data_IF_271647773193
#
_entry.id   IF_271647773193
#
_cell.length_a   1.000
_cell.length_b   1.000
_cell.length_c   1.000
_cell.angle_alpha   90.00
_cell.angle_beta   90.00
_cell.angle_gamma   90.00
#
_symmetry.space_group_name_H-M   'P 1'
#
loop_
_entity.id
_entity.type
_entity.pdbx_description
1 polymer ?
#
# COMPACT_ATOMS: atom_id res chain seq x y z
N UNK A 1 43.16 30.80 -39.60
CA UNK A 1 42.24 29.60 -38.50
C UNK A 1 42.88 28.65 -39.36
N UNK A 2 43.54 27.15 -38.17
CA UNK A 2 44.03 25.97 -38.86
C UNK A 2 43.15 25.38 -39.09
N UNK A 3 43.09 24.03 -40.03
CA UNK A 3 42.21 23.14 -39.80
C UNK A 3 42.11 22.15 -38.74
N UNK A 4 42.73 22.52 -37.87
CA UNK A 4 43.00 21.84 -37.02
C UNK A 4 41.69 22.40 -35.44
N UNK A 5 41.89 23.85 -35.51
CA UNK A 5 40.92 25.05 -34.53
C UNK A 5 39.49 24.64 -35.15
N UNK A 6 38.99 24.63 -36.31
CA UNK A 6 37.82 24.04 -36.42
C UNK A 6 37.74 22.49 -36.09
N UNK A 7 38.48 21.68 -36.20
CA UNK A 7 38.00 20.37 -36.30
C UNK A 7 37.95 19.92 -34.62
N UNK A 8 38.87 20.79 -33.99
CA UNK A 8 38.63 20.88 -32.15
C UNK A 8 37.74 21.38 -31.78
N UNK A 9 37.12 22.35 -32.61
CA UNK A 9 35.95 23.30 -32.05
C UNK A 9 34.71 22.26 -32.15
N UNK A 10 34.55 21.34 -33.33
CA UNK A 10 33.58 20.57 -33.63
C UNK A 10 33.57 19.31 -32.86
N UNK A 11 34.55 19.01 -32.41
CA UNK A 11 34.72 17.92 -31.49
C UNK A 11 34.01 18.37 -29.78
N UNK A 12 34.77 19.58 -29.86
CA UNK A 12 34.37 20.10 -28.34
C UNK A 12 32.73 20.30 -28.30
N UNK A 13 32.03 21.12 -29.27
CA UNK A 13 30.79 20.72 -29.34
C UNK A 13 30.06 19.53 -29.22
N UNK A 14 30.16 18.66 -30.05
CA UNK A 14 29.75 17.17 -30.35
C UNK A 14 29.94 16.68 -28.88
N UNK A 15 30.70 16.38 -27.91
CA UNK A 15 30.86 16.57 -26.36
C UNK A 15 30.92 17.14 -25.59
N UNK A 16 29.81 18.81 -26.11
CA UNK A 16 29.16 19.34 -25.23
C UNK A 16 27.50 18.86 -25.30
N UNK A 17 27.25 18.07 -26.90
CA UNK A 17 25.38 17.94 -27.07
C UNK A 17 25.59 16.44 -26.31
N UNK A 18 26.90 15.75 -25.95
CA UNK A 18 26.33 14.55 -25.17
C UNK A 18 26.43 15.07 -23.77
N UNK A 19 26.90 15.62 -23.34
CA UNK A 19 26.64 16.06 -21.84
C UNK A 19 25.58 16.95 -21.67
N UNK A 20 25.23 17.32 -22.78
CA UNK A 20 23.65 18.17 -22.19
C UNK A 20 22.51 17.36 -23.06
N UNK A 21 23.25 16.37 -23.12
CA UNK A 21 21.86 15.01 -23.10
C UNK A 21 22.06 14.21 -21.50
N UNK A 22 21.91 15.09 -20.87
CA UNK A 22 21.39 14.85 -19.23
C UNK A 22 19.62 14.06 -19.70
N UNK A 23 19.43 13.18 -20.07
CA UNK A 23 18.37 12.52 -20.03
C UNK A 23 17.90 13.52 -19.17
N UNK A 24 16.80 13.80 -18.85
CA UNK A 24 15.80 14.71 -17.80
C UNK A 24 15.33 13.16 -17.09
N UNK A 25 15.40 12.85 -16.28
CA UNK A 25 15.21 12.20 -15.34
C UNK A 25 14.03 11.69 -15.81
N UNK A 26 13.29 11.20 -16.27
CA UNK A 26 12.04 11.64 -16.77
C UNK A 26 11.40 11.83 -15.11
N UNK A 27 10.86 12.49 -14.62
CA UNK A 27 10.29 12.90 -13.31
C UNK A 27 9.26 11.10 -13.36
N UNK A 28 9.93 10.22 -12.68
CA UNK A 28 9.00 9.34 -12.25
C UNK A 28 8.75 9.58 -11.05
N UNK A 29 7.34 10.34 -11.47
CA UNK A 29 6.50 9.80 -9.80
C UNK A 29 6.99 9.10 -8.90
N UNK A 30 7.36 9.54 -7.86
CA UNK A 30 8.47 8.57 -6.62
C UNK A 30 6.90 7.42 -6.83
N UNK A 31 8.11 6.23 -6.88
CA UNK A 31 6.62 4.71 -7.11
C UNK A 31 6.00 5.06 -5.79
N UNK A 32 4.90 5.60 -5.79
CA UNK A 32 4.08 6.07 -4.47
C UNK A 32 3.83 4.76 -3.40
N UNK A 33 4.36 3.48 -4.03
CA UNK A 33 3.85 2.18 -3.94
C UNK A 33 5.18 1.51 -3.94
N UNK A 34 6.24 1.62 -3.74
CA UNK A 34 7.71 1.25 -3.36
C UNK A 34 8.05 0.86 -2.10
N UNK A 35 6.76 -0.16 -1.39
CA UNK A 35 7.04 -0.41 -0.25
C UNK A 35 9.23 -0.95 -0.27
N UNK A 36 9.34 -0.66 0.88
CA UNK A 36 10.73 -0.88 1.91
C UNK A 36 10.82 -2.44 1.74
N UNK A 37 11.39 -3.17 1.19
CA UNK A 37 11.94 -4.23 1.67
C UNK A 37 12.65 -4.74 2.99
N UNK A 38 12.45 -3.90 3.95
CA UNK A 38 12.36 -4.07 5.65
C UNK A 38 10.65 -3.76 5.96
N UNK A 39 9.95 -2.93 5.27
CA UNK A 39 8.32 -3.50 6.00
C UNK A 39 7.58 -4.47 5.35
N UNK A 40 8.41 -4.45 4.22
CA UNK A 40 7.88 -5.88 3.64
C UNK A 40 8.30 -6.92 4.32
N UNK A 41 9.62 -7.19 4.89
CA UNK A 41 10.17 -8.18 6.01
C UNK A 41 9.57 -8.02 7.45
N UNK A 42 9.20 -7.53 7.80
CA UNK A 42 8.43 -6.99 8.89
C UNK A 42 7.25 -7.59 8.59
N UNK A 43 6.27 -7.28 7.48
CA UNK A 43 5.07 -7.50 7.16
C UNK A 43 5.37 -9.43 7.35
N UNK A 44 6.30 -9.62 6.79
CA UNK A 44 6.28 -11.37 6.40
C UNK A 44 6.77 -11.73 7.46
N UNK A 45 7.57 -11.58 8.33
CA UNK A 45 7.77 -11.79 9.83
C UNK A 45 6.43 -11.78 10.86
N UNK A 46 5.36 -10.89 10.99
CA UNK A 46 4.51 -10.80 11.64
C UNK A 46 3.07 -11.85 11.03
N UNK A 47 3.31 -11.81 10.13
CA UNK A 47 2.94 -12.79 8.95
C UNK A 47 2.48 -14.63 10.00
N UNK A 48 4.52 -14.69 10.35
CA UNK A 48 4.33 -15.93 10.67
C UNK A 48 4.18 -15.97 11.94
N UNK A 49 4.20 -15.00 13.01
CA UNK A 49 3.63 -15.42 14.73
C UNK A 49 2.16 -15.33 14.28
N UNK A 50 1.11 -15.36 13.62
CA UNK A 50 -0.62 -16.30 13.30
C UNK A 50 -0.45 -17.43 12.95
N UNK A 51 -1.29 -18.06 13.88
CA UNK A 51 -2.17 -19.36 13.75
C UNK A 51 -2.20 -19.91 12.47
N UNK A 52 -2.22 -21.32 12.39
CA UNK A 52 -2.22 -21.88 10.86
C UNK A 52 -3.97 -22.41 10.79
N UNK A 53 -4.14 -22.15 11.66
CA UNK A 53 -5.75 -22.36 11.93
C UNK A 53 -6.49 -20.37 11.53
N UNK A 54 -5.90 -19.49 11.46
CA UNK A 54 -6.11 -18.05 11.96
C UNK A 54 -6.13 -18.15 10.25
N UNK A 55 -4.78 -18.33 9.50
CA UNK A 55 -4.59 -18.26 8.53
C UNK A 55 -5.34 -18.94 7.71
N UNK A 56 -5.93 -20.42 7.73
CA UNK A 56 -6.95 -20.84 6.70
C UNK A 56 -7.75 -20.09 7.22
N UNK A 57 -8.58 -19.58 7.96
CA UNK A 57 -9.90 -18.80 8.36
C UNK A 57 -9.90 -17.65 7.48
N UNK A 58 -9.08 -16.97 7.91
CA UNK A 58 -9.06 -15.14 7.09
C UNK A 58 -9.14 -16.11 5.83
N UNK A 59 -7.73 -16.76 5.32
CA UNK A 59 -8.42 -16.78 3.51
C UNK A 59 -9.35 -17.26 3.02
N UNK A 60 -10.31 -18.06 4.14
CA UNK A 60 -11.92 -19.05 3.21
C UNK A 60 -12.52 -17.87 3.63
N UNK A 61 -12.63 -16.61 4.44
CA UNK A 61 -13.68 -15.73 4.93
C UNK A 61 -12.95 -14.82 3.74
N UNK A 62 -11.89 -14.00 3.37
CA UNK A 62 -11.62 -13.02 2.86
C UNK A 62 -11.92 -13.60 1.09
N UNK A 63 -11.05 -14.63 0.56
CA UNK A 63 -11.80 -15.29 -0.23
C UNK A 63 -13.29 -15.22 -0.72
N UNK A 64 -14.38 -15.53 -0.46
CA UNK A 64 -15.47 -15.41 0.15
C UNK A 64 -16.09 -14.43 -0.09
N UNK A 65 -15.58 -13.16 0.61
CA UNK A 65 -15.75 -11.71 0.44
C UNK A 65 -15.04 -11.21 -0.89
N UNK A 66 -14.13 -11.50 -1.57
CA UNK A 66 -13.50 -10.78 -2.99
C UNK A 66 -14.94 -12.16 -3.91
N UNK A 67 -14.93 -13.28 -3.91
CA UNK A 67 -16.12 -13.69 -4.69
C UNK A 67 -17.33 -13.00 -4.59
N UNK A 68 -17.91 -12.36 -3.89
CA UNK A 68 -19.16 -12.06 -3.69
C UNK A 68 -19.17 -10.08 -4.44
N UNK A 69 -17.64 -9.83 -4.00
CA UNK A 69 -17.69 -8.38 -4.01
C UNK A 69 -17.49 -8.56 -6.12
N UNK A 70 -16.85 -9.79 -6.83
CA UNK A 70 -16.83 -10.43 -7.96
C UNK A 70 -18.37 -10.12 -9.08
N UNK A 71 -18.95 -10.72 -7.91
CA UNK A 71 -20.32 -11.42 -8.69
C UNK A 71 -21.41 -10.15 -8.69
N UNK A 72 -20.97 -8.74 -7.79
CA UNK A 72 -21.99 -7.61 -7.62
C UNK A 72 -21.34 -6.72 -8.19
N UNK A 73 -20.29 -6.96 -9.46
CA UNK A 73 -19.67 -5.95 -10.44
C UNK A 73 -19.26 -4.65 -10.10
N UNK A 74 -18.79 -4.35 -8.63
CA UNK A 74 -18.61 -3.67 -7.73
C UNK A 74 -18.67 -2.14 -8.49
N UNK A 75 -18.22 -1.89 -9.70
CA UNK A 75 -17.92 -0.36 -10.36
C UNK A 75 -18.25 0.69 -10.05
N UNK A 76 -19.31 0.88 -8.80
CA UNK A 76 -19.04 2.11 -8.73
C UNK A 76 -19.24 2.29 -7.36
N UNK A 77 -19.25 1.36 -6.62
CA UNK A 77 -19.78 1.69 -5.15
C UNK A 77 -19.02 0.83 -3.88
N UNK A 78 -17.72 0.98 -3.26
CA UNK A 78 -17.12 -0.07 -2.27
C UNK A 78 -18.05 -0.23 -1.13
N UNK A 79 -18.84 0.52 -0.87
CA UNK A 79 -19.76 0.24 0.39
C UNK A 79 -21.09 -0.86 0.25
N UNK A 80 -21.39 -1.21 -1.38
CA UNK A 80 -22.20 -2.42 -2.01
C UNK A 80 -21.54 -3.49 -1.52
N UNK A 81 -19.93 -3.64 -1.21
CA UNK A 81 -19.49 -5.16 -0.87
C UNK A 81 -19.62 -5.12 0.76
N UNK A 82 -19.19 -3.75 1.28
CA UNK A 82 -19.12 -4.05 2.64
C UNK A 82 -20.25 -3.95 3.53
N UNK A 83 -21.19 -4.26 2.83
CA UNK A 83 -22.94 -4.02 3.33
C UNK A 83 -23.14 -6.02 2.89
N UNK A 84 -22.19 -6.97 2.74
CA UNK A 84 -22.64 -8.08 2.44
C UNK A 84 -22.71 -8.58 3.76
N UNK A 85 -23.15 -10.12 4.05
CA UNK A 85 -22.69 -10.71 5.01
C UNK A 85 -21.11 -11.65 5.02
N UNK A 86 -21.26 -11.72 3.94
CA UNK A 86 -19.50 -12.01 3.83
C UNK A 86 -18.93 -11.39 4.52
N UNK A 87 -18.80 -9.80 3.93
CA UNK A 87 -17.75 -8.59 4.58
C UNK A 87 -17.78 -8.54 6.16
N UNK A 88 -19.36 -9.10 6.53
CA UNK A 88 -19.20 -8.65 7.73
C UNK A 88 -18.75 -9.99 8.45
N UNK A 89 -19.31 -11.05 8.29
CA UNK A 89 -18.20 -12.74 8.51
C UNK A 89 -16.78 -12.08 8.92
N UNK A 90 -16.26 -11.55 7.66
CA UNK A 90 -14.72 -11.60 7.55
C UNK A 90 -14.44 -10.14 8.49
N UNK A 91 -14.72 -9.33 8.87
CA UNK A 91 -15.16 -8.27 9.31
C UNK A 91 -15.16 -8.71 10.96
N UNK A 92 -16.00 -9.47 11.73
CA UNK A 92 -16.41 -9.91 13.15
C UNK A 92 -15.04 -11.24 12.88
N UNK A 93 -14.44 -11.87 12.07
CA UNK A 93 -13.56 -12.29 12.33
C UNK A 93 -11.96 -11.69 12.49
N UNK A 94 -11.97 -10.49 11.69
CA UNK A 94 -10.77 -9.53 11.85
C UNK A 94 -10.66 -8.78 13.48
N UNK A 95 -12.21 -8.61 14.14
CA UNK A 95 -12.32 -8.12 15.13
C UNK A 95 -11.80 -8.82 16.07
N UNK A 96 -12.58 -10.38 16.44
CA UNK A 96 -12.47 -11.12 17.40
C UNK A 96 -11.14 -11.98 17.51
N UNK A 97 -10.37 -11.98 16.36
CA UNK A 97 -8.81 -12.86 15.92
C UNK A 97 -7.67 -12.00 17.10
N UNK A 98 -6.89 -12.90 17.38
CA UNK A 98 -5.67 -11.59 17.89
C UNK A 98 -5.14 -10.51 16.85
N UNK A 99 -4.14 -9.44 17.17
CA UNK A 99 -4.13 -8.42 16.16
C UNK A 99 -3.12 -8.76 15.19
N UNK A 100 -2.36 -10.02 15.44
CA UNK A 100 -1.24 -10.62 14.18
C UNK A 100 -1.97 -11.20 13.00
N UNK A 101 -3.01 -11.06 12.84
CA UNK A 101 -4.08 -11.19 11.62
C UNK A 101 -4.15 -9.84 10.97
N UNK A 102 -4.02 -8.93 11.53
CA UNK A 102 -4.07 -7.65 10.59
C UNK A 102 -2.70 -8.14 9.40
N UNK A 103 -1.63 -8.48 9.53
CA UNK A 103 -0.50 -8.69 9.18
C UNK A 103 -1.14 -9.46 7.81
N UNK A 104 -1.75 -10.23 8.01
CA UNK A 104 -2.22 -10.89 6.49
C UNK A 104 -3.36 -9.92 5.95
N UNK A 105 -3.83 -9.04 6.24
CA UNK A 105 -4.53 -7.89 5.46
C UNK A 105 -3.67 -7.08 5.00
N UNK A 106 -2.68 -6.68 5.76
CA UNK A 106 -1.63 -5.86 4.89
C UNK A 106 -0.97 -6.34 4.19
N UNK A 107 -0.63 -7.49 3.79
CA UNK A 107 -0.21 -8.46 2.64
C UNK A 107 -0.90 -8.88 1.77
N UNK A 108 -2.97 -9.21 1.78
CA UNK A 108 -3.43 -8.67 0.77
C UNK A 108 -3.76 -7.00 0.43
N UNK A 109 -3.31 -6.40 0.73
CA UNK A 109 -3.61 -5.15 0.19
C UNK A 109 -2.41 -4.90 -0.18
N UNK A 110 -1.10 -5.26 -0.15
CA UNK A 110 0.19 -4.99 -0.52
C UNK A 110 0.21 -5.98 -2.15
N UNK A 111 -0.41 -6.53 -2.29
CA UNK A 111 -0.75 -7.51 -3.57
C UNK A 111 -2.06 -6.95 -4.27
N UNK A 112 -2.43 -5.39 -3.91
CA UNK A 112 -3.46 -5.33 -4.79
C UNK A 112 -4.50 -6.20 -4.59
N UNK A 113 -4.82 -7.04 -4.62
CA UNK A 113 -6.38 -7.62 -4.88
C UNK A 113 -7.74 -7.16 -4.82
N UNK A 114 -7.99 -5.84 -4.75
CA UNK A 114 -8.75 -5.32 -4.50
C UNK A 114 -9.06 -3.54 -5.03
N UNK A 115 -9.56 -3.07 -5.93
CA UNK A 115 -9.07 -1.38 -5.98
C UNK A 115 -9.43 -0.42 -4.82
N UNK A 116 -10.53 -0.94 -3.78
CA UNK A 116 -11.14 -0.52 -3.02
C UNK A 116 -10.38 -0.77 -1.42
N UNK A 117 -9.58 -1.17 -1.19
CA UNK A 117 -9.20 -2.10 -0.39
C UNK A 117 -8.51 -0.66 0.78
N UNK A 118 -8.37 0.21 0.69
CA UNK A 118 -8.29 1.23 1.53
C UNK A 118 -9.44 1.46 2.47
N UNK A 119 -10.95 1.46 2.08
CA UNK A 119 -11.97 1.10 2.76
C UNK A 119 -12.14 0.47 3.75
N UNK A 120 -11.34 -0.90 3.25
CA UNK A 120 -11.38 -2.19 4.08
C UNK A 120 -10.88 -1.67 5.77
N UNK A 121 -9.67 -1.35 5.20
CA UNK A 121 -8.43 -0.70 6.12
C UNK A 121 -8.96 0.26 7.04
N UNK A 122 -9.91 1.11 6.41
CA UNK A 122 -10.42 1.98 7.09
C UNK A 122 -11.58 1.66 8.22
N UNK A 123 -12.41 0.69 7.37
CA UNK A 123 -13.17 0.21 8.63
C UNK A 123 -12.72 -0.83 9.26
N UNK A 124 -12.39 -1.66 8.87
CA UNK A 124 -11.26 -2.81 10.10
C UNK A 124 -10.30 -1.41 11.25
N UNK A 125 -9.64 -0.60 10.53
CA UNK A 125 -8.86 -0.11 11.86
C UNK A 125 -9.73 0.79 13.06
N UNK A 126 -10.67 1.46 12.33
CA UNK A 126 -11.61 2.98 12.90
C UNK A 126 -12.79 1.52 14.32
N UNK A 127 -13.08 0.21 14.03
CA UNK A 127 -13.78 -0.67 15.14
C UNK A 127 -12.26 -0.89 15.75
N UNK A 128 -11.40 -1.64 15.51
CA UNK A 128 -10.06 -2.14 16.30
C UNK A 128 -9.38 -1.88 17.09
N UNK A 129 -8.34 -0.61 16.18
CA UNK A 129 -7.71 0.49 16.57
C UNK A 129 -7.71 1.79 16.18
N UNK A 130 -8.67 2.44 16.88
CA UNK A 130 -9.15 3.92 16.38
C UNK A 130 -7.37 4.53 16.49
N UNK A 131 -7.10 4.35 17.95
CA UNK A 131 -5.16 5.05 17.65
C UNK A 131 -4.31 5.12 16.76
N UNK A 132 -4.44 3.98 16.16
CA UNK A 132 -3.50 4.44 14.33
C UNK A 132 -4.08 5.34 13.71
N UNK A 133 -5.56 5.22 13.52
CA UNK A 133 -6.17 6.38 12.62
C UNK A 133 -5.50 7.69 13.16
N UNK A 134 -5.44 7.85 13.96
CA UNK A 134 -5.29 9.27 15.02
C UNK A 134 -4.12 9.75 14.31
N UNK A 135 -3.09 8.52 14.86
CA UNK A 135 -1.16 8.36 14.44
C UNK A 135 -1.28 9.00 12.55
N UNK A 136 -1.75 7.47 12.45
CA UNK A 136 -1.59 8.80 10.21
C UNK A 136 -2.43 10.25 10.48
N UNK A 137 -3.58 10.15 10.76
CA UNK A 137 -4.32 11.56 10.52
C UNK A 137 -3.10 12.46 10.79
N UNK A 138 -2.91 12.31 12.17
CA UNK A 138 -1.82 13.53 12.45
C UNK A 138 -0.75 13.97 11.64
N UNK A 139 0.03 12.09 11.43
CA UNK A 139 1.34 12.55 10.48
C UNK A 139 0.75 12.93 9.04
N UNK A 140 -0.32 12.44 8.73
CA UNK A 140 -0.91 13.18 7.36
C UNK A 140 -1.55 14.64 7.24
N UNK A 141 -1.42 15.58 8.31
CA UNK A 141 -1.53 16.98 8.82
C UNK A 141 -2.29 18.00 7.31
N UNK A 142 -1.93 17.54 5.92
CA UNK A 142 -1.99 18.20 4.81
C UNK A 142 -2.90 17.02 3.94
N UNK A 143 -3.04 15.78 3.63
CA UNK A 143 -3.14 14.84 2.84
C UNK A 143 -4.30 14.48 3.48
N UNK A 144 -5.99 14.98 2.62
CA UNK A 144 -6.80 13.98 2.19
C UNK A 144 -7.89 13.47 3.52
N UNK A 145 -8.63 12.05 3.39
CA UNK A 145 -9.31 11.18 3.86
C UNK A 145 -7.99 10.03 4.24
N UNK A 146 -8.26 9.16 5.51
CA UNK A 146 -7.27 7.55 5.81
C UNK A 146 -7.05 7.34 4.16
N UNK A 147 -8.84 7.20 3.72
CA UNK A 147 -8.52 5.83 2.42
C UNK A 147 -7.72 6.35 1.20
N UNK A 148 -7.90 8.05 1.13
CA UNK A 148 -6.72 8.77 0.01
C UNK A 148 -5.28 8.58 0.80
N UNK A 149 -5.02 8.41 2.41
CA UNK A 149 -3.73 8.53 2.90
C UNK A 149 -3.00 6.63 2.20
N UNK A 150 -3.80 5.90 2.76
CA UNK A 150 -3.13 4.47 2.66
C UNK A 150 -3.32 3.95 0.89
N UNK A 151 -4.00 5.24 0.01
CA UNK A 151 -3.78 5.38 -1.93
C UNK A 151 -2.63 5.85 -1.63
N UNK A 152 -2.20 7.05 -1.59
CA UNK A 152 -0.96 8.22 -1.64
C UNK A 152 -0.07 7.77 -0.76
N UNK A 153 0.33 6.88 -0.01
CA UNK A 153 1.33 7.00 0.84
C UNK A 153 1.19 5.42 1.99
N UNK A 154 0.86 4.11 1.33
CA UNK A 154 0.99 3.01 1.70
C UNK A 154 1.90 2.63 2.94
N UNK A 155 3.43 2.82 1.94
CA UNK A 155 4.45 3.00 3.17
C UNK A 155 5.02 3.95 4.32
N UNK A 156 4.31 5.00 4.64
CA UNK A 156 3.89 5.12 5.94
C UNK A 156 3.03 5.23 6.59
N UNK A 157 1.52 4.69 6.16
CA UNK A 157 0.56 4.03 6.66
C UNK A 157 0.87 2.80 7.08
N UNK A 158 1.08 2.01 6.27
CA UNK A 158 1.37 0.88 6.83
C UNK A 158 3.17 0.70 8.21
N UNK A 159 3.59 1.70 7.77
CA UNK A 159 4.85 1.69 9.14
C UNK A 159 4.12 1.77 9.99
N UNK A 160 3.48 2.88 10.48
CA UNK A 160 2.55 3.30 11.66
C UNK A 160 1.91 2.21 12.59
N UNK A 161 1.23 1.24 11.54
CA UNK A 161 0.61 0.37 12.34
C UNK A 161 1.18 -0.58 12.55
N UNK A 162 2.46 -1.30 11.48
CA UNK A 162 3.04 -2.57 12.03
C UNK A 162 3.93 -2.08 13.33
N UNK A 163 4.39 -0.87 13.11
CA UNK A 163 5.34 0.01 14.49
C UNK A 163 4.46 -0.33 15.30
N UNK A 164 3.26 0.08 15.63
CA UNK A 164 1.68 -0.22 16.55
C UNK A 164 1.70 -1.44 17.06
N UNK A 165 1.51 -2.31 15.92
CA UNK A 165 1.20 -3.79 16.50
C UNK A 165 2.57 -4.26 17.36
N UNK A 166 3.90 -4.41 16.83
CA UNK A 166 5.36 -4.55 16.84
C UNK A 166 5.75 -3.83 18.96
N UNK A 167 5.05 -3.19 19.01
CA UNK A 167 4.64 -2.49 20.37
C UNK A 167 3.61 -2.65 21.46
N UNK A 168 2.61 -3.42 21.33
CA UNK A 168 2.01 -4.42 21.82
C UNK A 168 2.31 -5.53 22.92
#
# INVERSE_FOLDING_TARGET
MTKLQILALLLASIALIFFTSCESESFQEPDVYKITPDLRLRINQGMKSTTKSDRKIFNEKFDRFIEKCDELSYASNPYTCMETPEYQDFKEFMLSSSPNVSYLLMDKFLKKEIDFFSYIIHDILMASQPAIMDQISEQMKSVGTLEESFYLYPQLCLNIWVDTLDNQ
#
